data_IF_597247237776
#
_entry.id   IF_597247237776
#
_cell.length_a   1.000
_cell.length_b   1.000
_cell.length_c   1.000
_cell.angle_alpha   90.00
_cell.angle_beta   90.00
_cell.angle_gamma   90.00
#
_symmetry.space_group_name_H-M   'P 1'
#
loop_
_entity.id
_entity.type
_entity.pdbx_description
1 polymer ?
#
# COMPACT_ATOMS: atom_id res chain seq x y z
N UNK A 1 32.85 -31.99 -9.18
CA UNK A 1 32.63 -30.31 -9.65
C UNK A 1 31.05 -30.11 -10.47
N UNK A 2 29.90 -30.95 -9.70
CA UNK A 2 28.35 -31.26 -10.47
C UNK A 2 27.55 -30.74 -8.99
N UNK A 3 27.82 -31.15 -7.97
CA UNK A 3 26.66 -30.85 -6.53
C UNK A 3 26.92 -29.38 -6.35
N UNK A 4 28.00 -28.84 -6.69
CA UNK A 4 27.81 -26.95 -5.29
C UNK A 4 26.84 -26.49 -6.78
N UNK A 5 26.77 -26.56 -7.70
CA UNK A 5 25.94 -26.02 -9.16
C UNK A 5 24.52 -26.07 -8.80
N UNK A 6 24.45 -27.30 -8.43
CA UNK A 6 23.12 -27.84 -8.13
C UNK A 6 22.70 -27.41 -6.93
N UNK A 7 22.97 -26.91 -5.88
CA UNK A 7 23.14 -26.31 -4.55
C UNK A 7 22.94 -24.87 -5.05
N UNK A 8 23.37 -23.90 -5.71
CA UNK A 8 23.58 -23.31 -5.80
C UNK A 8 22.26 -22.70 -6.56
N UNK A 9 21.94 -23.16 -7.74
CA UNK A 9 20.87 -23.04 -8.36
C UNK A 9 19.12 -23.24 -7.89
N UNK A 10 19.52 -24.26 -6.57
CA UNK A 10 18.23 -24.49 -5.73
C UNK A 10 17.99 -23.19 -4.88
N UNK A 11 19.22 -23.13 -4.16
CA UNK A 11 19.19 -21.68 -3.49
C UNK A 11 19.00 -20.12 -4.11
N UNK A 12 19.24 -20.17 -5.37
CA UNK A 12 18.74 -19.03 -6.18
C UNK A 12 16.97 -19.64 -6.63
N UNK A 13 17.05 -20.61 -7.04
CA UNK A 13 15.33 -21.02 -6.98
C UNK A 13 14.30 -20.64 -6.13
N UNK A 14 14.52 -20.89 -4.90
CA UNK A 14 14.14 -20.68 -3.27
C UNK A 14 13.93 -19.07 -3.15
N UNK A 15 15.10 -18.15 -3.42
CA UNK A 15 14.90 -17.07 -2.71
C UNK A 15 14.63 -15.88 -4.26
N UNK A 16 14.57 -16.45 -4.93
CA UNK A 16 14.03 -15.63 -6.63
C UNK A 16 12.27 -15.78 -6.14
N UNK A 17 11.59 -16.65 -5.91
CA UNK A 17 10.63 -17.37 -5.60
C UNK A 17 10.00 -15.59 -4.72
N UNK A 18 10.08 -14.81 -3.69
CA UNK A 18 9.77 -14.56 -2.90
C UNK A 18 9.58 -12.51 -3.19
N UNK A 19 10.36 -11.93 -4.33
CA UNK A 19 10.87 -10.93 -4.58
C UNK A 19 9.28 -10.50 -5.46
N UNK A 20 8.12 -10.83 -5.56
CA UNK A 20 7.29 -10.55 -6.57
C UNK A 20 6.08 -10.78 -5.94
N UNK A 21 5.58 -9.64 -4.82
CA UNK A 21 4.20 -9.64 -3.50
C UNK A 21 4.31 -7.96 -4.26
N UNK A 22 3.36 -8.11 -5.39
CA UNK A 22 2.69 -7.03 -5.40
C UNK A 22 2.32 -6.03 -4.89
N UNK A 23 2.84 -4.95 -3.87
CA UNK A 23 1.95 -4.35 -3.24
C UNK A 23 0.66 -3.39 -2.92
N UNK A 24 0.18 -4.53 -2.92
CA UNK A 24 -1.06 -3.69 -3.27
C UNK A 24 -1.56 -2.81 -1.38
N UNK A 25 -1.72 -1.80 -2.13
CA UNK A 25 -1.97 -0.68 -0.88
C UNK A 25 -3.26 -0.62 -0.36
N UNK A 26 -3.88 -1.48 -1.39
CA UNK A 26 -5.27 -1.30 -0.86
C UNK A 26 -5.77 -2.81 -0.13
N UNK A 27 -6.19 -2.37 1.09
CA UNK A 27 -6.90 -3.20 1.89
C UNK A 27 -8.39 -2.58 2.69
N UNK A 28 -9.17 -3.73 2.87
CA UNK A 28 -10.47 -3.15 3.43
C UNK A 28 -10.73 -4.44 4.24
N UNK A 29 -10.82 -4.15 5.37
CA UNK A 29 -11.81 -5.19 6.40
C UNK A 29 -13.10 -5.15 7.48
N UNK A 30 -13.96 -6.06 7.45
CA UNK A 30 -14.75 -5.51 8.59
C UNK A 30 -14.93 -6.52 9.29
N UNK A 31 -15.67 -6.05 10.11
CA UNK A 31 -15.91 -7.45 11.89
C UNK A 31 -17.04 -7.10 12.24
N UNK A 32 -17.69 -8.03 12.73
CA UNK A 32 -19.16 -8.08 13.15
C UNK A 32 -18.91 -8.04 14.57
N UNK A 33 -19.75 -7.19 15.38
CA UNK A 33 -19.55 -7.18 16.87
C UNK A 33 -19.18 -5.56 17.38
N UNK A 34 -18.70 -5.37 18.44
CA UNK A 34 -18.87 -4.28 19.30
C UNK A 34 -17.25 -3.87 18.75
N UNK A 35 -17.30 -2.59 18.95
CA UNK A 35 -16.20 -1.77 18.27
C UNK A 35 -14.97 -2.09 19.24
N UNK A 36 -14.07 -2.13 18.71
CA UNK A 36 -12.48 -1.84 19.81
C UNK A 36 -12.15 -1.11 20.73
N UNK A 37 -10.78 -1.74 21.90
CA UNK A 37 -10.83 0.04 22.17
C UNK A 37 -11.64 0.86 22.89
N UNK A 38 -12.86 0.72 23.63
CA UNK A 38 -13.90 1.47 23.88
C UNK A 38 -14.20 2.35 22.94
N UNK A 39 -14.45 2.47 21.66
CA UNK A 39 -14.58 3.05 20.36
C UNK A 39 -16.43 3.10 20.36
N UNK A 40 -17.08 4.10 20.35
CA UNK A 40 -18.25 4.08 20.00
C UNK A 40 -18.67 4.47 18.48
N UNK A 41 -20.32 4.28 18.16
CA UNK A 41 -20.60 3.99 17.09
C UNK A 41 -20.76 5.63 16.61
N UNK A 42 -20.14 5.60 15.35
CA UNK A 42 -19.40 7.28 14.77
C UNK A 42 -18.33 7.64 15.43
N UNK A 43 -17.70 6.98 15.45
CA UNK A 43 -16.35 6.72 16.09
C UNK A 43 -15.30 6.64 14.86
N UNK A 44 -14.16 7.44 14.36
CA UNK A 44 -13.22 6.82 13.44
C UNK A 44 -11.79 7.10 13.87
N UNK A 45 -10.68 6.29 13.63
CA UNK A 45 -9.30 6.33 14.38
C UNK A 45 -8.70 5.96 13.22
N UNK A 46 -7.18 6.10 13.69
CA UNK A 46 -6.21 6.23 12.37
C UNK A 46 -5.71 4.35 12.42
N UNK A 47 -5.79 3.90 11.06
CA UNK A 47 -5.68 2.62 11.27
C UNK A 47 -4.09 2.48 11.08
N UNK A 48 -3.71 1.50 12.02
CA UNK A 48 -2.29 1.97 12.77
C UNK A 48 -1.20 1.33 11.62
N UNK A 49 -0.01 2.45 11.26
CA UNK A 49 1.07 1.71 10.63
C UNK A 49 0.86 1.12 9.17
N UNK A 50 -0.74 2.20 9.04
CA UNK A 50 -1.09 2.10 7.15
C UNK A 50 -1.92 3.56 7.04
N UNK A 51 -1.78 4.29 5.67
CA UNK A 51 -2.33 5.15 5.33
C UNK A 51 -3.64 4.70 5.39
N UNK A 52 -4.58 4.75 6.45
CA UNK A 52 -6.42 3.84 6.32
C UNK A 52 -6.87 5.04 7.99
N UNK A 53 -8.18 4.50 7.85
CA UNK A 53 -8.93 4.86 9.01
C UNK A 53 -10.13 3.86 9.04
N UNK A 54 -10.46 3.84 10.29
CA UNK A 54 -11.16 2.75 10.76
C UNK A 54 -12.54 3.52 10.68
N UNK A 55 -13.81 2.56 11.36
CA UNK A 55 -15.00 3.14 11.41
C UNK A 55 -15.50 2.39 12.21
N UNK A 56 -16.57 2.80 13.44
CA UNK A 56 -17.40 2.13 13.98
C UNK A 56 -18.87 2.69 13.85
N UNK A 57 -19.41 1.32 13.43
CA UNK A 57 -21.03 1.47 13.30
C UNK A 57 -21.60 0.82 14.16
N UNK A 58 -23.10 0.44 14.58
CA UNK A 58 -23.85 0.14 15.29
C UNK A 58 -23.45 -1.60 16.16
N UNK A 59 -22.96 -2.26 14.89
CA UNK A 59 -23.35 -3.91 14.99
C UNK A 59 -22.19 -3.90 14.34
N UNK A 60 -21.06 -3.53 14.07
CA UNK A 60 -19.87 -3.77 13.24
C UNK A 60 -18.58 -2.20 13.11
N UNK A 61 -17.53 -2.69 12.68
CA UNK A 61 -16.37 -1.68 12.43
C UNK A 61 -15.71 -2.68 11.78
N UNK A 62 -14.82 -1.46 10.54
CA UNK A 62 -14.03 -2.17 9.63
C UNK A 62 -12.94 -0.78 9.42
N UNK A 63 -11.84 -1.04 8.68
CA UNK A 63 -11.02 -0.15 8.56
C UNK A 63 -10.50 -0.39 7.08
N UNK A 64 -10.15 0.81 6.31
CA UNK A 64 -9.94 1.37 4.55
C UNK A 64 -8.58 1.55 4.95
N UNK A 65 -7.97 1.48 3.55
CA UNK A 65 -6.71 2.22 3.62
C UNK A 65 -7.03 2.43 2.24
N UNK A 66 -6.09 3.37 1.36
CA UNK A 66 -6.33 4.03 0.31
C UNK A 66 -6.39 2.65 -1.19
N UNK A 67 -6.85 3.44 -2.29
CA UNK A 67 -7.09 2.17 -2.75
C UNK A 67 -6.31 1.67 -3.49
N UNK A 68 -6.80 0.68 -4.97
CA UNK A 68 -5.33 -0.26 -5.40
C UNK A 68 -5.07 0.72 -6.42
N UNK A 69 -4.28 1.50 -6.47
CA UNK A 69 -2.81 1.80 -7.60
C UNK A 69 -2.65 0.87 -8.48
N UNK A 70 -3.53 1.51 -9.88
CA UNK A 70 -3.55 1.80 -11.03
C UNK A 70 -2.12 2.02 -11.70
N UNK A 71 -1.44 1.02 -12.24
CA UNK A 71 -0.75 1.61 -13.64
C UNK A 71 -0.78 2.30 -14.49
N UNK A 72 0.22 3.64 -14.19
CA UNK A 72 -0.32 4.53 -15.87
C UNK A 72 0.86 5.17 -16.58
N UNK A 73 1.03 5.20 -17.49
CA UNK A 73 2.18 5.31 -18.67
C UNK A 73 2.69 6.98 -18.48
N UNK A 74 3.77 7.12 -18.60
CA UNK A 74 4.40 8.25 -18.20
C UNK A 74 3.71 8.82 -17.23
N UNK A 75 3.85 8.25 -15.93
CA UNK A 75 3.07 8.65 -14.36
C UNK A 75 3.89 8.16 -13.55
N UNK A 76 3.97 8.71 -12.31
CA UNK A 76 4.26 7.85 -10.95
C UNK A 76 3.21 8.30 -9.68
N UNK A 77 3.15 7.41 -8.72
CA UNK A 77 2.71 7.61 -7.68
C UNK A 77 3.30 8.34 -6.60
N UNK A 78 2.54 9.63 -6.49
CA UNK A 78 3.18 10.15 -4.66
C UNK A 78 2.19 10.35 -3.79
N UNK A 79 3.05 9.83 -2.50
CA UNK A 79 2.09 9.64 -1.53
C UNK A 79 2.73 10.53 -0.01
N UNK A 80 1.88 11.58 0.70
CA UNK A 80 2.53 12.10 1.40
C UNK A 80 1.89 11.72 2.82
N UNK A 81 3.65 11.11 3.33
CA UNK A 81 3.18 10.24 4.50
C UNK A 81 3.19 11.14 5.84
N UNK A 82 3.04 12.23 5.86
CA UNK A 82 2.84 13.27 6.74
C UNK A 82 1.02 13.52 7.43
N UNK A 83 0.60 13.24 6.23
CA UNK A 83 -1.20 13.47 6.00
C UNK A 83 -1.67 12.45 6.95
N UNK A 84 -2.51 12.63 7.49
CA UNK A 84 -3.71 12.38 7.78
C UNK A 84 -4.84 11.48 6.76
N UNK A 85 -5.50 9.99 6.49
CA UNK A 85 -6.10 9.53 5.78
C UNK A 85 -7.47 11.02 5.62
N UNK A 86 -8.07 10.72 4.37
CA UNK A 86 -7.50 10.39 3.05
C UNK A 86 -6.27 10.82 2.64
N UNK A 87 -5.66 12.23 2.81
CA UNK A 87 -5.06 13.06 1.88
C UNK A 87 -3.26 12.09 2.21
N UNK A 88 -3.19 11.37 2.54
CA UNK A 88 -1.97 10.17 3.08
C UNK A 88 -1.96 9.63 1.56
N UNK A 89 -3.02 9.62 1.30
CA UNK A 89 -3.07 8.51 0.24
C UNK A 89 -2.57 8.92 -1.29
N UNK A 90 -1.87 7.65 -1.89
CA UNK A 90 -1.14 8.06 -3.41
C UNK A 90 -2.04 8.72 -4.24
N UNK A 91 -1.39 9.27 -4.80
CA UNK A 91 -1.71 10.75 -5.79
C UNK A 91 -1.08 10.16 -7.26
N UNK A 92 -1.58 10.09 -8.55
CA UNK A 92 -0.92 10.24 -10.02
C UNK A 92 -0.54 11.69 -9.73
N UNK A 93 1.30 11.48 -10.71
CA UNK A 93 1.74 12.80 -11.04
C UNK A 93 1.78 12.02 -12.64
N UNK A 94 1.89 13.20 -13.61
CA UNK A 94 1.92 12.50 -15.08
C UNK A 94 2.94 13.55 -15.69
N UNK A 95 3.62 12.88 -16.78
CA UNK A 95 4.14 14.11 -17.65
C UNK A 95 3.03 15.24 -18.12
N UNK A 96 3.61 16.10 -17.70
CA UNK A 96 3.06 17.85 -18.04
C UNK A 96 1.98 18.20 -17.04
N UNK A 97 2.14 17.67 -16.12
CA UNK A 97 1.14 18.89 -14.64
C UNK A 97 1.99 19.30 -13.98
N UNK A 98 2.23 20.72 -13.28
CA UNK A 98 2.71 21.81 -12.91
C UNK A 98 4.08 21.24 -11.90
N UNK A 99 3.53 20.13 -11.20
CA UNK A 99 4.13 19.64 -10.01
C UNK A 99 5.12 17.76 -10.77
N UNK A 100 5.29 17.92 -11.63
CA UNK A 100 6.46 16.89 -12.29
C UNK A 100 7.51 16.77 -12.00
N UNK A 101 8.35 16.01 -11.25
CA UNK A 101 9.69 15.95 -11.29
C UNK A 101 10.09 15.14 -12.02
N UNK A 102 10.63 15.85 -13.09
CA UNK A 102 11.68 15.05 -13.89
C UNK A 102 12.49 13.32 -13.28
N UNK A 103 13.34 14.07 -12.71
CA UNK A 103 14.48 13.10 -11.50
C UNK A 103 13.47 12.55 -11.27
N UNK A 104 12.58 12.47 -10.12
CA UNK A 104 12.08 11.37 -9.76
C UNK A 104 11.03 10.28 -10.68
N UNK A 105 11.19 10.46 -11.80
CA UNK A 105 10.42 9.93 -12.80
C UNK A 105 11.53 8.80 -13.43
N UNK A 106 12.69 9.38 -13.83
CA UNK A 106 13.83 8.67 -14.50
C UNK A 106 14.10 7.71 -13.23
N UNK A 107 14.63 7.85 -11.73
CA UNK A 107 15.00 7.44 -10.84
C UNK A 107 14.11 6.10 -10.76
N UNK A 108 13.07 6.18 -10.97
CA UNK A 108 11.63 4.96 -11.13
C UNK A 108 11.92 4.19 -12.32
N UNK A 109 12.59 4.00 -13.05
CA UNK A 109 12.94 3.43 -14.13
C UNK A 109 11.59 2.82 -15.16
N UNK A 110 10.88 4.37 -15.29
CA UNK A 110 9.42 4.27 -16.26
C UNK A 110 9.98 5.44 -17.05
#
# INVERSE_FOLDING_TARGET
>A
MTMDVLKLALLISAYGLIILIPMFKGAAFINIGECPDGHKEGDTWAWDGSCGECSCHVDSWGCVSCGVLAPAEHCYHESNTHAHYPNCCPSLVCVGDPHFNQTKYDILGK
#
